data_IF_962080647776
#
_entry.id   IF_962080647776
#
_cell.length_a   1.000
_cell.length_b   1.000
_cell.length_c   1.000
_cell.angle_alpha   90.00
_cell.angle_beta   90.00
_cell.angle_gamma   90.00
#
_symmetry.space_group_name_H-M   'P 1'
#
loop_
_entity.id
_entity.type
_entity.pdbx_description
1 polymer ?
#
# COMPACT_ATOMS: atom_id res chain seq x y z
N UNK A 1 -17.32 -9.21 7.63
CA UNK A 1 -16.75 -7.94 7.09
C UNK A 1 -16.01 -8.03 5.69
N UNK A 2 -15.41 -8.15 4.49
CA UNK A 2 -15.59 -8.61 3.47
C UNK A 2 -13.90 -7.91 3.58
N UNK A 3 -13.00 -8.89 3.49
CA UNK A 3 -11.65 -8.02 3.64
C UNK A 3 -11.39 -7.98 2.21
N UNK A 4 -10.88 -6.91 1.44
CA UNK A 4 -10.56 -6.75 0.22
C UNK A 4 -8.74 -6.61 0.30
N UNK A 5 -8.21 -7.01 -0.57
CA UNK A 5 -6.45 -7.40 -0.79
C UNK A 5 -6.66 -6.17 -1.69
N UNK A 6 -5.74 -4.86 -1.39
CA UNK A 6 -5.18 -3.88 -2.63
C UNK A 6 -3.91 -3.98 -2.85
N UNK A 7 -3.55 -3.45 -3.93
CA UNK A 7 -2.08 -3.22 -4.45
C UNK A 7 -1.85 -2.00 -4.76
N UNK A 8 -0.90 -1.15 -3.86
CA UNK A 8 -0.55 0.31 -4.15
C UNK A 8 1.26 0.35 -4.39
N UNK A 9 1.81 0.75 -5.50
CA UNK A 9 2.98 1.57 -6.05
C UNK A 9 3.11 2.43 -5.27
N UNK A 10 4.03 2.80 -4.31
CA UNK A 10 4.76 3.85 -4.24
C UNK A 10 5.89 4.44 -4.04
N UNK A 11 6.16 5.51 -4.03
CA UNK A 11 8.05 5.83 -4.14
C UNK A 11 8.70 5.67 -3.15
N UNK A 12 9.13 5.33 -1.99
CA UNK A 12 9.57 5.52 -1.15
C UNK A 12 11.31 5.87 -1.16
N UNK A 13 11.65 6.95 -0.42
CA UNK A 13 12.66 7.46 -0.21
C UNK A 13 13.43 6.56 0.94
N UNK A 14 14.32 5.80 0.79
CA UNK A 14 15.14 4.88 1.38
C UNK A 14 16.49 4.97 2.03
N UNK A 15 17.33 5.13 2.94
CA UNK A 15 18.67 5.22 3.50
C UNK A 15 18.93 6.75 3.79
N UNK A 16 20.08 7.11 4.05
CA UNK A 16 20.87 7.95 4.09
C UNK A 16 21.75 8.88 3.03
N UNK A 17 21.03 8.40 1.80
CA UNK A 17 21.96 8.34 0.41
C UNK A 17 20.19 9.52 -0.59
N UNK A 18 18.66 9.03 0.25
CA UNK A 18 17.32 9.89 -0.37
C UNK A 18 17.29 8.69 -1.80
N UNK A 19 17.36 7.68 -1.91
CA UNK A 19 17.52 6.72 -2.57
C UNK A 19 16.14 6.41 -2.79
N UNK A 20 15.36 7.20 -3.95
CA UNK A 20 14.08 6.97 -4.60
C UNK A 20 13.78 5.05 -5.30
N UNK A 21 12.67 4.58 -4.21
CA UNK A 21 12.47 3.45 -5.15
C UNK A 21 11.55 3.06 -5.06
N UNK A 22 10.84 2.45 -6.00
CA UNK A 22 9.32 1.92 -6.24
C UNK A 22 9.13 0.55 -5.68
N UNK A 23 8.03 0.71 -4.53
CA UNK A 23 7.48 0.24 -3.26
C UNK A 23 6.20 -0.49 -3.66
N UNK A 24 6.22 -1.68 -3.99
CA UNK A 24 4.86 -2.20 -4.16
C UNK A 24 4.72 -2.66 -2.78
N UNK A 25 3.52 -2.24 -2.52
CA UNK A 25 2.24 -2.39 -0.99
C UNK A 25 1.58 -3.56 -1.13
N UNK A 26 1.51 -4.59 -0.69
CA UNK A 26 0.18 -5.30 -0.87
C UNK A 26 -0.30 -5.49 0.82
N UNK A 27 -1.66 -4.82 0.46
CA UNK A 27 -2.45 -4.39 2.14
C UNK A 27 -3.64 -5.05 2.25
N UNK A 28 -4.43 -5.27 3.11
CA UNK A 28 -5.88 -5.30 3.62
C UNK A 28 -6.17 -4.46 4.00
N UNK A 29 -7.24 -3.71 3.09
CA UNK A 29 -7.57 -1.89 3.32
C UNK A 29 -9.31 -2.22 3.38
N UNK A 30 -9.90 -1.07 4.75
CA UNK A 30 -11.17 -0.76 5.05
C UNK A 30 -11.05 0.44 5.60
N UNK A 31 -12.25 0.95 5.94
CA UNK A 31 -12.48 2.55 6.06
C UNK A 31 -11.80 3.10 7.16
N UNK A 32 -11.35 1.71 8.04
CA UNK A 32 -10.62 2.12 9.56
C UNK A 32 -8.51 1.12 9.58
N UNK A 33 -8.85 0.42 8.33
CA UNK A 33 -7.73 -0.48 8.48
C UNK A 33 -6.98 -0.62 7.26
N UNK A 34 -5.94 -0.75 7.22
CA UNK A 34 -4.40 -0.95 6.19
C UNK A 34 -3.45 -1.73 7.03
N UNK A 35 -4.10 -3.31 7.22
CA UNK A 35 -2.94 -3.93 7.44
C UNK A 35 -2.27 -4.30 5.83
N UNK A 36 -0.82 -3.99 6.44
CA UNK A 36 -0.09 -4.61 5.40
C UNK A 36 0.61 -6.29 5.46
N UNK A 37 0.24 -6.70 4.15
CA UNK A 37 0.83 -8.12 4.01
C UNK A 37 2.39 -8.00 3.72
N UNK A 38 2.88 -7.17 2.60
CA UNK A 38 4.02 -7.31 2.15
C UNK A 38 4.56 -6.36 1.43
N UNK A 39 5.35 -5.89 1.76
CA UNK A 39 5.83 -4.92 0.80
C UNK A 39 7.57 -5.48 0.07
N UNK A 40 7.42 -4.84 -1.38
CA UNK A 40 8.47 -5.02 -1.99
C UNK A 40 9.40 -4.04 -2.77
N UNK A 41 10.12 -4.20 -3.35
CA UNK A 41 11.16 -3.04 -3.79
C UNK A 41 11.56 -3.48 -5.22
N UNK A 42 11.33 -2.52 -5.95
CA UNK A 42 12.05 -2.69 -7.65
C UNK A 42 13.51 -2.72 -7.44
N UNK A 43 14.14 -3.36 -7.52
CA UNK A 43 15.34 -3.65 -8.35
C UNK A 43 15.80 -3.84 -9.90
N UNK A 44 17.25 -4.08 -9.76
CA UNK A 44 17.59 -4.62 -11.37
C UNK A 44 16.88 -5.81 -11.74
N UNK A 45 16.96 -6.38 -10.27
CA UNK A 45 16.90 -8.03 -10.32
C UNK A 45 14.91 -8.06 -10.22
N UNK A 46 14.47 -7.18 -10.44
CA UNK A 46 13.17 -7.70 -9.67
C UNK A 46 12.64 -6.79 -8.45
N UNK A 47 11.50 -7.78 -8.30
CA UNK A 47 10.58 -7.20 -7.45
C UNK A 47 11.06 -7.97 -5.85
N UNK A 48 11.82 -7.52 -5.63
CA UNK A 48 11.96 -8.15 -3.94
C UNK A 48 11.38 -7.78 -2.80
N UNK A 49 11.04 -8.60 -2.03
CA UNK A 49 10.38 -8.39 -0.66
C UNK A 49 11.54 -8.04 0.61
N UNK A 50 10.46 -6.96 1.14
CA UNK A 50 11.39 -5.99 1.58
C UNK A 50 10.84 -6.20 3.45
N UNK A 51 10.72 -6.86 4.06
CA UNK A 51 9.42 -6.90 5.16
C UNK A 51 10.21 -6.04 6.29
N UNK A 52 11.14 -5.57 6.47
CA UNK A 52 11.47 -4.50 7.41
C UNK A 52 11.25 -3.54 7.42
N UNK A 53 10.50 -3.17 6.10
CA UNK A 53 9.96 -1.94 5.33
C UNK A 53 8.41 -2.09 6.16
N UNK A 54 7.71 -2.99 6.83
CA UNK A 54 6.61 -2.71 6.97
C UNK A 54 6.40 -2.23 8.33
N UNK A 55 7.06 -2.40 9.09
CA UNK A 55 7.31 -2.04 10.73
C UNK A 55 7.32 -0.24 10.38
N UNK A 56 7.95 -0.14 9.65
CA UNK A 56 8.51 1.54 8.62
C UNK A 56 7.26 2.13 8.05
N UNK A 57 6.58 1.33 7.66
CA UNK A 57 5.42 1.77 7.15
C UNK A 57 4.21 2.39 7.93
N UNK A 58 4.09 1.19 9.00
CA UNK A 58 2.99 1.07 10.17
C UNK A 58 3.26 2.34 11.02
N UNK A 59 4.70 2.85 11.59
CA UNK A 59 4.95 3.48 12.61
C UNK A 59 5.13 5.10 11.65
N UNK A 60 4.60 5.36 10.36
CA UNK A 60 4.18 6.46 9.58
C UNK A 60 3.03 6.61 9.55
N UNK A 61 2.06 7.53 10.17
CA UNK A 61 0.57 7.95 10.00
C UNK A 61 0.49 8.44 8.54
N UNK A 62 1.18 9.15 8.34
CA UNK A 62 0.98 9.66 6.88
C UNK A 62 0.56 8.68 5.38
N UNK A 63 1.90 7.56 5.70
CA UNK A 63 1.56 7.04 4.87
C UNK A 63 0.25 5.96 4.85
N UNK A 64 0.08 5.76 6.47
CA UNK A 64 -0.82 4.27 6.63
C UNK A 64 -2.40 5.26 6.13
N UNK A 65 -2.56 6.84 6.42
CA UNK A 65 -3.71 7.32 5.93
C UNK A 65 -3.87 7.54 4.31
N UNK A 66 -2.61 7.56 3.72
CA UNK A 66 -2.28 7.51 2.55
C UNK A 66 -2.97 5.93 1.58
N UNK A 67 -2.30 4.90 2.03
CA UNK A 67 -2.69 3.52 1.95
C UNK A 67 -4.98 3.70 2.44
N UNK A 68 -4.92 3.82 3.42
CA UNK A 68 -6.62 3.61 3.74
C UNK A 68 -7.28 4.73 2.69
N UNK A 69 -6.88 6.40 2.26
CA UNK A 69 -7.24 6.93 1.34
C UNK A 69 -7.75 6.04 0.17
N UNK A 70 -6.68 5.12 -0.22
CA UNK A 70 -6.38 4.41 -1.58
C UNK A 70 -7.75 3.70 -1.65
N UNK A 71 -7.28 2.59 -0.25
CA UNK A 71 -8.50 1.71 -0.10
C UNK A 71 -10.25 2.02 -0.24
N UNK A 72 -10.22 3.21 0.58
CA UNK A 72 -11.84 3.36 0.30
C UNK A 72 -12.05 3.93 -0.95
N UNK A 73 -10.89 5.06 -1.60
CA UNK A 73 -11.42 5.12 -2.93
C UNK A 73 -11.85 4.07 -3.94
N UNK A 74 -10.49 3.41 -3.45
CA UNK A 74 -11.03 1.77 -4.92
C UNK A 74 -12.38 0.97 -4.29
N UNK A 75 -13.03 1.16 -3.23
CA UNK A 75 -14.18 0.63 -2.60
C UNK A 75 -15.45 1.41 -3.13
N UNK A 76 -15.03 3.02 -2.84
CA UNK A 76 -16.28 3.86 -3.47
C UNK A 76 -16.59 3.60 -5.13
N UNK A 77 -15.49 3.52 -5.83
CA UNK A 77 -15.85 3.16 -7.07
C UNK A 77 -15.90 2.12 -7.52
N UNK A 78 -15.71 0.90 -6.81
CA UNK A 78 -16.54 -0.76 -6.67
C UNK A 78 -18.04 -0.20 -6.79
N UNK A 79 -18.38 0.64 -6.00
CA UNK A 79 -19.24 0.45 -5.33
C UNK A 79 -20.46 1.39 -6.40
N UNK A 80 -19.80 2.11 -7.00
CA UNK A 80 -20.43 3.29 -7.79
C UNK A 80 -20.69 2.39 -9.23
N UNK A 81 -19.84 1.77 -9.18
CA UNK A 81 -19.94 0.44 -10.67
C UNK A 81 -20.77 -0.50 -10.76
N UNK A 82 -21.13 -1.28 -9.56
CA UNK A 82 -22.01 -1.77 -8.54
C UNK A 82 -23.74 -1.35 -8.96
N UNK A 83 -23.77 0.09 -8.66
CA UNK A 83 -24.69 0.34 -8.78
C UNK A 83 -25.27 1.01 -10.31
N UNK A 84 -24.19 0.58 -10.82
CA UNK A 84 -24.94 1.50 -12.39
C UNK A 84 -24.93 -0.04 -13.32
N UNK A 85 -25.05 -1.37 -12.84
CA UNK A 85 -25.21 -2.48 -13.21
C UNK A 85 -26.86 -2.76 -12.60
#
# INVERSE_FOLDING_TARGET
MTRHLFEAVLRLQLGPVDRDFEARITYQGGPFQADIETIEVQTEQGWIPVPWLIDLVEDCPALFDALRAHACGRVADARCVARRL
#
